data_IF_141227801343
#
_entry.id   IF_141227801343
#
_cell.length_a   1.000
_cell.length_b   1.000
_cell.length_c   1.000
_cell.angle_alpha   90.00
_cell.angle_beta   90.00
_cell.angle_gamma   90.00
#
_symmetry.space_group_name_H-M   'P 1'
#
loop_
_entity.id
_entity.type
_entity.pdbx_description
1 polymer ?
#
# COMPACT_ATOMS: atom_id res chain seq x y z
N UNK A 1 -14.72 8.71 -2.30
CA UNK A 1 -14.39 9.89 -1.31
C UNK A 1 -13.31 10.26 -2.40
N UNK A 2 -13.16 11.55 -1.72
CA UNK A 2 -12.47 12.75 -2.10
C UNK A 2 -11.31 12.53 -1.94
N UNK A 3 -10.28 12.81 -2.73
CA UNK A 3 -8.94 12.71 -2.71
C UNK A 3 -8.07 13.75 -1.54
N UNK A 4 -7.40 13.20 -0.58
CA UNK A 4 -7.03 14.10 0.24
C UNK A 4 -5.95 15.44 -0.39
N UNK A 5 -6.30 16.63 0.06
CA UNK A 5 -5.88 17.81 -0.29
C UNK A 5 -5.33 18.60 0.52
N UNK A 6 -4.71 18.12 1.92
CA UNK A 6 -4.23 18.63 3.02
C UNK A 6 -3.64 17.05 4.19
N UNK A 7 -2.38 17.83 4.72
CA UNK A 7 -2.45 16.96 5.73
C UNK A 7 -3.00 15.89 6.46
N UNK A 8 -3.88 17.06 7.40
CA UNK A 8 -4.86 16.32 7.57
C UNK A 8 -5.72 15.38 7.33
N UNK A 9 -5.93 16.00 6.27
CA UNK A 9 -6.76 14.72 5.11
C UNK A 9 -6.46 13.18 4.95
N UNK A 10 -5.26 13.55 4.13
CA UNK A 10 -4.39 12.52 4.10
C UNK A 10 -4.24 11.43 5.51
N UNK A 11 -3.81 12.00 6.74
CA UNK A 11 -3.31 11.31 7.86
C UNK A 11 -4.65 11.21 8.04
N UNK A 12 -6.27 11.05 7.78
CA UNK A 12 -7.45 10.92 8.12
C UNK A 12 -7.96 9.54 7.39
N UNK A 13 -7.26 9.78 6.01
CA UNK A 13 -7.55 8.43 5.05
C UNK A 13 -6.82 7.86 5.32
N UNK A 14 -5.30 7.74 5.61
CA UNK A 14 -4.46 6.76 5.38
C UNK A 14 -4.99 5.86 6.88
N UNK A 15 -5.92 6.54 8.33
CA UNK A 15 -6.11 6.10 9.47
C UNK A 15 -7.18 5.21 9.05
N UNK A 16 -8.18 5.77 8.64
CA UNK A 16 -9.47 4.97 8.31
C UNK A 16 -9.00 3.99 7.74
N UNK A 17 -8.87 4.01 6.08
CA UNK A 17 -8.77 2.77 5.02
C UNK A 17 -7.98 1.43 6.04
N UNK A 18 -6.74 1.90 6.60
CA UNK A 18 -5.65 1.35 7.40
C UNK A 18 -6.39 0.48 7.94
N UNK A 19 -7.36 0.94 8.86
CA UNK A 19 -7.70 0.53 10.46
C UNK A 19 -8.71 -0.77 9.46
N UNK A 20 -9.81 -0.24 8.67
CA UNK A 20 -10.17 -1.10 8.42
C UNK A 20 -10.02 -2.01 7.68
N UNK A 21 -8.55 -2.11 6.82
CA UNK A 21 -7.73 -3.15 6.12
C UNK A 21 -7.29 -3.98 7.32
N UNK A 22 -6.84 -3.32 8.68
CA UNK A 22 -5.84 -4.23 9.42
C UNK A 22 -7.25 -5.29 10.50
N UNK A 23 -8.29 -4.97 10.42
CA UNK A 23 -9.41 -5.34 10.97
C UNK A 23 -10.00 -6.72 9.97
N UNK A 24 -10.06 -6.72 9.11
CA UNK A 24 -10.45 -7.25 7.70
C UNK A 24 -9.53 -8.53 7.74
N UNK A 25 -7.76 -8.17 7.17
CA UNK A 25 -6.53 -9.12 7.75
C UNK A 25 -7.05 -10.16 8.47
N UNK A 26 -7.35 -9.57 9.76
CA UNK A 26 -6.95 -10.37 11.10
C UNK A 26 -8.35 -11.11 11.55
N UNK A 27 -9.47 -10.99 10.91
CA UNK A 27 -10.66 -11.82 10.53
C UNK A 27 -10.60 -12.95 9.28
N UNK A 28 -9.70 -12.95 8.75
CA UNK A 28 -9.33 -14.18 7.77
C UNK A 28 -8.50 -15.12 8.38
N UNK A 29 -9.03 -16.44 8.43
CA UNK A 29 -8.25 -17.33 9.16
C UNK A 29 -7.22 -17.71 8.37
N UNK A 30 -5.52 -18.20 8.93
CA UNK A 30 -4.68 -18.29 8.42
C UNK A 30 -4.16 -19.11 7.31
N UNK A 31 -4.98 -19.99 7.36
CA UNK A 31 -5.26 -21.30 6.59
C UNK A 31 -5.79 -20.88 5.05
N UNK A 32 -6.62 -19.95 4.68
CA UNK A 32 -6.80 -19.21 3.75
C UNK A 32 -6.49 -18.43 3.07
N UNK A 33 -4.99 -18.14 3.83
CA UNK A 33 -4.71 -16.83 2.92
C UNK A 33 -3.36 -17.02 2.04
N UNK A 34 -3.15 -18.38 1.58
CA UNK A 34 -2.45 -18.83 0.71
C UNK A 34 -3.05 -19.47 -0.51
N UNK A 35 -4.08 -19.24 -0.54
CA UNK A 35 -5.26 -19.74 -1.51
C UNK A 35 -5.18 -18.74 -3.06
N UNK A 36 -4.54 -19.23 -3.81
CA UNK A 36 -4.45 -18.44 -5.23
C UNK A 36 -6.31 -17.78 -5.69
N UNK A 37 -6.97 -17.44 -5.17
CA UNK A 37 -8.79 -17.36 -5.12
C UNK A 37 -9.03 -15.93 -5.34
N UNK A 38 -8.28 -15.10 -5.39
CA UNK A 38 -8.54 -13.63 -5.31
C UNK A 38 -8.00 -13.01 -6.55
N UNK A 39 -8.38 -12.38 -7.55
CA UNK A 39 -8.42 -11.78 -8.64
C UNK A 39 -7.26 -10.54 -8.82
N UNK A 40 -6.14 -11.02 -8.89
CA UNK A 40 -4.89 -10.51 -9.46
C UNK A 40 -5.36 -8.93 -9.42
N UNK A 41 -4.00 -8.44 -9.21
CA UNK A 41 -3.95 -7.01 -10.03
C UNK A 41 -3.54 -6.94 -11.59
N UNK A 42 -2.74 -7.34 -12.20
CA UNK A 42 -2.63 -7.95 -13.53
C UNK A 42 -3.94 -8.83 -14.19
N UNK A 43 -4.59 -7.94 -15.11
CA UNK A 43 -6.07 -8.70 -15.90
C UNK A 43 -5.48 -10.51 -16.14
N UNK A 44 -6.70 -11.02 -15.61
CA UNK A 44 -6.48 -12.45 -15.95
C UNK A 44 -5.67 -13.34 -14.80
N UNK A 45 -5.10 -12.63 -14.10
CA UNK A 45 -4.47 -13.33 -12.95
C UNK A 45 -5.08 -13.79 -11.40
N UNK A 46 -4.95 -14.40 -10.96
CA UNK A 46 -5.18 -14.46 -9.56
C UNK A 46 -4.08 -14.45 -8.52
N UNK A 47 -4.46 -14.26 -7.34
CA UNK A 47 -3.13 -14.00 -6.27
C UNK A 47 -3.80 -14.70 -4.74
N UNK A 48 -2.99 -14.73 -3.90
CA UNK A 48 -3.31 -14.90 -2.45
C UNK A 48 -4.03 -13.91 -1.98
N UNK A 49 -4.38 -13.79 -0.36
CA UNK A 49 -4.43 -13.23 0.41
C UNK A 49 -3.07 -12.50 0.89
N UNK A 50 -2.15 -13.33 0.79
CA UNK A 50 -0.91 -12.78 1.59
C UNK A 50 -0.22 -12.04 0.46
N UNK A 51 -0.28 -12.15 -0.88
CA UNK A 51 -0.15 -11.85 -2.17
C UNK A 51 -0.37 -10.26 -2.29
N UNK A 52 -1.71 -9.82 -1.65
CA UNK A 52 -2.43 -8.65 -1.97
C UNK A 52 -1.50 -7.68 -0.39
N UNK A 53 -1.03 -8.66 0.87
CA UNK A 53 -0.37 -8.03 1.84
C UNK A 53 1.13 -7.50 1.29
N UNK A 54 1.59 -8.53 0.55
CA UNK A 54 3.06 -8.10 -0.36
C UNK A 54 2.87 -6.90 -0.90
N UNK A 55 2.17 -6.94 -1.74
CA UNK A 55 1.51 -6.12 -2.57
C UNK A 55 1.65 -4.72 -1.96
N UNK A 56 0.94 -4.50 -0.95
CA UNK A 56 0.60 -3.22 -0.48
C UNK A 56 2.04 -2.74 0.17
N UNK A 57 2.74 -3.67 1.38
CA UNK A 57 3.58 -3.90 1.77
C UNK A 57 5.06 -3.38 0.90
N UNK A 58 4.76 -4.00 -0.58
CA UNK A 58 6.01 -3.28 -1.45
C UNK A 58 5.91 -1.85 -1.88
N UNK A 59 4.67 -1.28 -1.96
CA UNK A 59 4.10 -0.05 -2.23
C UNK A 59 4.64 0.64 -1.35
N UNK A 60 4.21 0.47 -0.15
CA UNK A 60 4.56 1.40 1.10
C UNK A 60 5.83 1.25 1.36
N UNK A 61 6.43 0.49 1.45
CA UNK A 61 8.09 0.96 1.64
C UNK A 61 9.29 1.64 0.41
N UNK A 62 8.43 1.46 -0.61
CA UNK A 62 8.54 2.54 -2.04
C UNK A 62 8.58 3.68 -1.56
N UNK A 63 7.39 4.29 -0.65
CA UNK A 63 6.83 5.61 -0.71
C UNK A 63 8.15 6.20 0.65
N UNK A 64 8.38 5.12 1.35
CA UNK A 64 9.51 5.16 2.44
C UNK A 64 10.80 5.93 1.84
N UNK A 65 10.94 4.78 0.77
CA UNK A 65 12.39 5.21 -0.03
C UNK A 65 12.35 6.36 -0.60
N UNK A 66 11.52 6.62 -1.51
CA UNK A 66 11.23 7.82 -2.11
C UNK A 66 11.65 8.86 -1.48
N UNK A 67 10.78 9.22 -0.09
CA UNK A 67 10.83 10.45 0.42
C UNK A 67 11.86 10.45 1.26
N UNK A 68 12.77 9.19 1.89
CA UNK A 68 13.84 9.06 2.32
C UNK A 68 14.82 9.56 1.67
N UNK A 69 14.85 8.96 0.38
CA UNK A 69 15.99 9.83 -0.46
C UNK A 69 16.16 10.89 -0.44
N UNK A 70 15.39 11.69 -1.39
CA UNK A 70 14.71 13.24 -1.42
C UNK A 70 15.00 13.70 -0.58
N UNK A 71 14.78 13.43 1.13
CA UNK A 71 15.34 14.36 2.26
C UNK A 71 16.70 14.21 2.25
N UNK A 72 17.30 13.05 1.96
CA UNK A 72 18.85 13.63 1.81
C UNK A 72 19.62 14.34 0.32
N UNK A 73 18.87 14.48 -0.04
CA UNK A 73 19.52 15.19 -1.75
C UNK A 73 19.89 14.00 -2.51
N UNK A 74 19.16 12.81 -2.80
CA UNK A 74 19.70 11.92 -3.56
C UNK A 74 19.05 11.30 -4.40
N UNK A 75 19.24 11.43 -5.56
CA UNK A 75 18.13 10.77 -7.06
C UNK A 75 17.59 10.03 -6.71
N UNK A 76 15.78 9.51 -7.03
CA UNK A 76 14.91 8.97 -6.56
C UNK A 76 14.51 8.41 -7.99
N UNK A 77 14.38 7.11 -7.98
CA UNK A 77 14.35 6.01 -9.59
C UNK A 77 12.57 5.95 -8.54
N UNK A 78 11.89 6.04 -9.97
CA UNK A 78 10.31 6.17 -9.75
C UNK A 78 9.88 5.36 -10.96
N UNK A 79 9.01 4.12 -10.42
CA UNK A 79 8.54 3.48 -9.48
C UNK A 79 9.72 2.87 -8.38
N UNK A 80 10.80 2.16 -9.04
CA UNK A 80 11.58 1.49 -8.24
C UNK A 80 12.64 1.25 -9.18
N UNK A 81 14.10 1.54 -8.87
CA UNK A 81 15.31 1.07 -9.39
C UNK A 81 15.08 -0.33 -10.07
N UNK A 82 15.43 -0.14 -11.78
CA UNK A 82 15.33 -1.25 -12.51
C UNK A 82 13.34 -1.43 -13.04
N UNK A 83 12.72 -0.53 -12.85
CA UNK A 83 11.65 -1.00 -12.77
C UNK A 83 10.30 0.97 -13.49
N UNK A 84 9.88 0.46 -14.50
CA UNK A 84 9.24 1.79 -15.06
C UNK A 84 7.80 1.41 -14.86
N UNK A 85 7.17 2.52 -15.20
CA UNK A 85 5.61 2.94 -14.81
C UNK A 85 4.61 2.11 -15.44
N UNK A 86 5.36 1.33 -17.12
CA UNK A 86 4.76 0.36 -17.59
C UNK A 86 4.98 -1.08 -17.75
N UNK A 87 5.54 -1.43 -16.80
CA UNK A 87 6.21 -2.65 -15.68
C UNK A 87 5.35 -2.79 -14.23
N UNK A 88 4.10 -2.67 -14.09
CA UNK A 88 3.82 -2.29 -12.79
C UNK A 88 3.18 -4.48 -12.42
N UNK A 89 3.16 -4.69 -13.85
CA UNK A 89 3.04 -6.20 -13.35
C UNK A 89 4.19 -7.59 -12.99
N UNK A 90 5.05 -6.48 -13.08
CA UNK A 90 6.82 -7.04 -12.86
C UNK A 90 6.69 -6.65 -11.83
N UNK A 91 6.60 -5.30 -11.41
CA UNK A 91 6.94 -4.92 -9.84
C UNK A 91 6.24 -5.88 -8.88
N UNK A 92 4.82 -5.99 -8.89
CA UNK A 92 4.21 -6.87 -8.22
C UNK A 92 4.94 -7.98 -8.08
N UNK A 93 5.20 -8.89 -9.27
CA UNK A 93 5.56 -9.72 -9.13
C UNK A 93 6.98 -9.71 -7.73
N UNK A 94 7.73 -8.90 -8.46
CA UNK A 94 8.97 -8.70 -7.02
C UNK A 94 8.03 -8.36 -5.68
N UNK A 95 7.16 -7.45 -5.85
CA UNK A 95 6.93 -7.41 -4.11
C UNK A 95 6.67 -8.67 -3.83
N UNK A 96 5.21 -9.91 -4.37
CA UNK A 96 5.00 -11.17 -3.83
C UNK A 96 5.90 -12.09 -3.22
N UNK A 97 7.38 -11.81 -4.46
CA UNK A 97 8.36 -12.55 -4.35
C UNK A 97 9.66 -11.83 -2.63
N UNK A 98 9.53 -10.86 -2.66
CA UNK A 98 10.69 -10.16 -1.40
C UNK A 98 9.77 -11.15 -0.50
N UNK A 99 8.52 -11.08 -0.02
CA UNK A 99 8.09 -11.18 1.05
C UNK A 99 7.51 -12.68 1.13
N UNK A 100 7.75 -13.14 -0.07
CA UNK A 100 7.16 -14.91 0.31
C UNK A 100 7.87 -15.94 1.64
N UNK A 101 8.35 -15.74 1.93
CA UNK A 101 9.09 -16.38 2.93
C UNK A 101 8.47 -15.86 4.77
N UNK A 102 7.81 -15.33 4.38
CA UNK A 102 7.38 -14.15 5.80
C UNK A 102 5.71 -15.09 6.37
N UNK A 103 6.17 -15.53 7.81
CA UNK A 103 4.37 -15.30 7.51
C UNK A 103 2.77 -14.56 7.76
N UNK A 104 2.26 -14.80 7.72
CA UNK A 104 1.08 -14.49 7.47
C UNK A 104 1.17 -13.12 8.44
N UNK A 105 1.15 -13.64 9.86
CA UNK A 105 1.35 -12.66 10.76
C UNK A 105 2.60 -11.77 10.86
N UNK A 106 3.32 -12.02 10.19
CA UNK A 106 4.81 -11.37 9.90
C UNK A 106 4.51 -10.20 8.71
N UNK A 107 4.12 -10.67 8.24
CA UNK A 107 3.34 -9.76 6.97
C UNK A 107 2.64 -8.68 7.52
N UNK A 108 1.68 -9.22 8.34
CA UNK A 108 0.73 -7.95 8.63
C UNK A 108 1.39 -7.24 9.75
N UNK A 109 2.42 -7.57 10.25
CA UNK A 109 3.02 -6.64 11.95
C UNK A 109 4.04 -5.91 10.87
N UNK A 110 4.89 -6.16 9.43
CA UNK A 110 5.66 -5.28 8.77
C UNK A 110 4.72 -4.13 8.04
N UNK A 111 3.41 -4.46 7.77
CA UNK A 111 2.61 -3.79 6.86
C UNK A 111 2.23 -2.13 8.18
N UNK A 112 2.39 -3.25 9.60
CA UNK A 112 1.97 -1.89 10.59
C UNK A 112 2.95 -0.93 10.60
N UNK A 113 4.35 -1.76 10.35
CA UNK A 113 5.21 -0.82 10.68
C UNK A 113 5.52 0.05 9.63
N UNK A 114 5.90 -0.29 8.46
CA UNK A 114 5.68 0.46 7.21
C UNK A 114 4.94 1.71 7.52
N UNK A 115 3.39 1.16 7.50
CA UNK A 115 2.66 2.56 7.63
C UNK A 115 2.76 3.56 8.67
N UNK A 116 3.50 2.66 9.79
CA UNK A 116 3.52 3.67 11.03
C UNK A 116 4.88 4.97 10.69
N UNK A 117 5.73 3.95 9.72
CA UNK A 117 7.00 5.04 9.42
C UNK A 117 6.19 5.92 8.12
N UNK A 118 5.41 6.03 7.50
CA UNK A 118 4.96 6.68 6.55
C UNK A 118 3.98 7.96 7.43
N UNK A 119 3.38 7.55 8.45
CA UNK A 119 2.93 8.43 9.25
C UNK A 119 3.69 9.52 10.04
N UNK A 120 4.85 8.55 10.37
CA UNK A 120 5.78 9.44 10.92
C UNK A 120 6.30 10.40 9.50
N UNK A 121 6.72 10.11 8.70
CA UNK A 121 6.87 11.02 7.65
C UNK A 121 5.96 11.74 7.33
N UNK A 122 5.38 11.95 7.09
CA UNK A 122 3.78 12.84 7.12
C UNK A 122 3.77 14.21 8.11
N UNK A 123 3.59 13.49 9.52
CA UNK A 123 3.91 14.34 10.40
C UNK A 123 5.27 15.47 10.42
N UNK A 124 6.32 14.91 10.29
CA UNK A 124 7.56 15.76 10.23
C UNK A 124 7.33 16.87 9.23
N UNK A 125 6.23 16.57 8.47
CA UNK A 125 6.23 18.01 6.90
C UNK A 125 4.88 18.43 7.10
N UNK A 126 5.05 20.05 6.74
CA UNK A 126 3.83 20.34 6.65
C UNK A 126 3.50 20.63 5.11
N UNK A 127 1.85 20.96 5.39
CA UNK A 127 1.08 21.18 4.25
C UNK A 127 1.58 21.75 3.05
N UNK A 128 2.35 23.02 3.31
CA UNK A 128 3.39 23.07 2.18
C UNK A 128 4.19 22.56 1.39
N UNK A 129 4.83 22.00 2.07
CA UNK A 129 6.03 20.34 1.52
C UNK A 129 4.92 19.78 0.93
N UNK A 130 4.03 19.04 1.32
CA UNK A 130 2.94 17.72 1.12
C UNK A 130 2.38 18.27 -0.17
N UNK A 131 1.84 19.50 -0.01
CA UNK A 131 0.58 20.28 -0.93
C UNK A 131 0.57 21.27 -1.98
N UNK A 132 2.00 22.13 -1.41
CA UNK A 132 2.03 23.63 -2.05
C UNK A 132 2.89 23.41 -3.11
N UNK A 133 3.27 22.50 -3.60
CA UNK A 133 4.31 22.79 -5.00
C UNK A 133 4.48 21.03 -5.49
N UNK A 134 4.75 20.91 -6.57
CA UNK A 134 5.13 19.52 -7.48
C UNK A 134 5.93 19.07 -6.89
N UNK A 135 6.11 17.91 -6.85
CA UNK A 135 7.40 16.92 -6.38
C UNK A 135 7.70 15.98 -7.56
N UNK A 136 7.07 15.27 -7.89
CA UNK A 136 7.25 14.45 -8.67
C UNK A 136 6.31 14.34 -10.28
N UNK A 137 6.90 15.06 -11.31
CA UNK A 137 6.34 15.57 -12.52
C UNK A 137 5.49 17.12 -11.97
N UNK A 138 3.78 16.81 -12.26
CA UNK A 138 3.15 17.40 -11.57
C UNK A 138 2.28 17.12 -10.22
N UNK A 139 2.65 15.98 -9.72
CA UNK A 139 2.40 15.33 -8.52
C UNK A 139 2.87 16.07 -7.50
N UNK A 140 2.50 16.12 -6.75
CA UNK A 140 2.75 16.79 -4.63
C UNK A 140 3.24 15.27 -4.30
N UNK A 141 3.86 15.61 -3.56
CA UNK A 141 4.37 14.52 -2.72
C UNK A 141 3.02 13.99 -1.56
N UNK A 142 2.12 14.70 -1.05
CA UNK A 142 1.26 14.21 -0.77
C UNK A 142 -0.09 13.55 -1.55
N UNK A 143 -0.15 13.83 -2.86
CA UNK A 143 -1.04 12.78 -3.70
C UNK A 143 0.22 11.65 -4.18
N UNK A 144 1.52 11.60 -4.39
CA UNK A 144 2.18 10.77 -4.68
C UNK A 144 2.17 9.58 -2.84
N UNK A 145 1.86 10.12 -2.05
CA UNK A 145 2.01 9.18 -1.09
C UNK A 145 0.62 8.75 -0.54
N UNK A 146 -0.39 9.31 -1.25
CA UNK A 146 -1.98 8.68 -0.90
C UNK A 146 -2.06 7.69 -2.74
N UNK A 147 -1.40 7.95 -3.07
CA UNK A 147 -2.01 7.20 -4.40
C UNK A 147 -0.94 5.49 -4.00
N UNK A 148 -0.25 5.45 -3.05
CA UNK A 148 0.34 4.38 -2.60
C UNK A 148 0.24 4.26 -1.54
N UNK A 149 -1.05 4.70 -0.75
CA UNK A 149 -1.39 4.11 0.72
C UNK A 149 -2.64 4.20 0.69
N UNK A 150 -3.54 4.95 0.97
CA UNK A 150 -4.77 5.13 1.07
C UNK A 150 -5.64 4.60 0.15
N UNK A 151 -5.32 4.47 -0.99
CA UNK A 151 -6.22 4.47 -2.41
C UNK A 151 -5.70 3.43 -2.22
N UNK A 152 -4.42 2.46 -2.23
CA UNK A 152 -4.29 1.13 -2.53
C UNK A 152 -5.12 0.61 -1.05
N UNK A 153 -5.28 1.02 -0.06
CA UNK A 153 -5.73 0.34 1.06
C UNK A 153 -7.70 0.30 1.45
N UNK A 154 -7.84 1.26 0.45
CA UNK A 154 -9.74 1.39 0.13
C UNK A 154 -9.55 0.47 -0.70
N UNK A 155 -8.80 -0.19 -2.08
CA UNK A 155 -8.71 -1.28 -3.32
C UNK A 155 -8.85 -2.33 -2.10
N UNK A 156 -7.82 -2.74 -1.75
CA UNK A 156 -7.74 -3.84 -1.10
C UNK A 156 -8.72 -4.03 -0.12
N UNK A 157 -9.76 -3.26 0.78
CA UNK A 157 -11.06 -3.77 1.35
C UNK A 157 -11.96 -3.73 0.35
N UNK A 158 -12.04 -3.24 -0.58
CA UNK A 158 -13.01 -3.59 -1.69
C UNK A 158 -12.87 -5.18 -2.16
N UNK A 159 -11.48 -5.11 -2.44
CA UNK A 159 -11.51 -6.94 -2.70
C UNK A 159 -11.44 -7.91 -1.94
N UNK A 160 -11.08 -7.49 -0.66
CA UNK A 160 -11.51 -8.37 0.45
C UNK A 160 -13.00 -8.92 0.81
N UNK A 161 -13.87 -8.01 0.43
CA UNK A 161 -14.98 -7.83 1.09
C UNK A 161 -15.59 -9.12 -0.28
N UNK A 162 -15.11 -8.60 -1.34
CA UNK A 162 -15.74 -9.45 -2.74
C UNK A 162 -15.31 -10.86 -2.77
N UNK A 163 -14.16 -10.84 -2.04
CA UNK A 163 -13.46 -12.45 -2.24
C UNK A 163 -14.06 -13.06 -0.89
N UNK A 164 -14.69 -12.65 0.28
CA UNK A 164 -15.08 -13.39 1.74
C UNK A 164 -16.43 -13.53 1.22
N UNK A 165 -17.37 -12.53 0.59
CA UNK A 165 -18.10 -12.79 0.12
C UNK A 165 -18.60 -14.53 -0.73
N UNK A 166 -17.96 -14.33 -1.49
CA UNK A 166 -17.28 -15.40 -2.60
C UNK A 166 -17.16 -17.06 -1.51
N UNK A 167 -16.23 -16.62 -0.47
CA UNK A 167 -16.07 -17.56 0.38
C UNK A 167 -16.95 -18.39 1.71
N UNK A 168 -18.26 -16.88 1.62
CA UNK A 168 -18.96 -17.13 2.75
C UNK A 168 -18.07 -16.77 4.00
N UNK A 169 -17.16 -16.27 3.57
CA UNK A 169 -16.68 -15.38 4.82
C UNK A 169 -17.10 -14.03 5.39
N UNK A 170 -17.15 -13.99 7.03
CA UNK A 170 -17.71 -12.95 7.48
C UNK A 170 -16.40 -11.89 8.11
N UNK A 171 -16.38 -10.63 7.39
CA UNK A 171 -15.09 -9.66 7.99
C UNK A 171 -15.96 -8.32 8.73
N UNK A 172 -15.72 -8.85 9.99
CA UNK A 172 -16.11 -7.59 10.97
C UNK A 172 -15.13 -7.44 11.53
#
# INVERSE_FOLDING_TARGET
MSVPQTKAELLLAIDKNFSKLIHYLNSIPSEMTSDDSMEGHAKGTEMSVRDLVSYLLGWNSLVVKWITFDAKGQSVDFPETGYKWNQLGLLAQKFYQDYSALSYDSLIAELQTVKNEIVQLINERTDDVLYGKPWYTKWTMGRMISFNTSSPYANANGRLRKWAKNKNISLK
#
